data_IF_982342019032
#
_entry.id   IF_982342019032
#
_cell.length_a   1.000
_cell.length_b   1.000
_cell.length_c   1.000
_cell.angle_alpha   90.00
_cell.angle_beta   90.00
_cell.angle_gamma   90.00
#
_symmetry.space_group_name_H-M   'P 1'
#
loop_
_entity.id
_entity.type
_entity.pdbx_description
1 polymer ?
#
# COMPACT_ATOMS: atom_id res chain seq x y z
N UNK A 1 19.13 10.42 -7.88
CA UNK A 1 18.66 9.15 -9.09
C UNK A 1 20.02 8.67 -9.40
N UNK A 2 19.33 6.91 -9.60
CA UNK A 2 20.92 6.48 -9.99
C UNK A 2 21.62 6.65 -11.57
N UNK A 3 22.52 6.58 -11.30
CA UNK A 3 23.34 6.86 -12.52
C UNK A 3 22.87 6.36 -13.67
N UNK A 4 22.89 5.10 -13.47
CA UNK A 4 23.27 3.74 -14.14
C UNK A 4 21.62 3.53 -15.11
N UNK A 5 20.64 3.69 -14.47
CA UNK A 5 19.32 3.34 -15.29
C UNK A 5 18.77 4.55 -15.76
N UNK A 6 18.91 4.65 -17.04
CA UNK A 6 18.46 5.61 -17.95
C UNK A 6 16.84 5.76 -17.84
N UNK A 7 16.62 7.16 -17.34
CA UNK A 7 15.13 7.74 -16.51
C UNK A 7 14.27 8.21 -17.76
N UNK A 8 13.31 6.86 -17.66
CA UNK A 8 12.09 7.44 -18.88
C UNK A 8 11.18 7.89 -17.80
N UNK A 9 10.78 9.34 -18.28
CA UNK A 9 9.40 10.02 -17.67
C UNK A 9 8.31 9.73 -18.50
N UNK A 10 7.96 8.76 -18.59
CA UNK A 10 6.54 8.37 -19.02
C UNK A 10 6.10 7.80 -17.56
N UNK A 11 4.37 8.33 -17.96
CA UNK A 11 4.17 7.45 -16.47
C UNK A 11 4.13 5.97 -16.75
N UNK A 12 3.40 5.47 -15.53
CA UNK A 12 3.49 3.56 -15.70
C UNK A 12 1.83 3.29 -16.02
N UNK A 13 2.49 2.50 -17.05
CA UNK A 13 1.03 1.42 -17.70
C UNK A 13 0.40 0.63 -16.53
N UNK A 14 -0.84 -0.38 -17.01
CA UNK A 14 -1.26 -0.92 -16.44
C UNK A 14 -0.15 -2.35 -15.99
N UNK A 15 0.40 -2.66 -17.51
CA UNK A 15 1.39 -3.93 -17.48
C UNK A 15 2.60 -3.65 -16.86
N UNK A 16 3.02 -2.66 -16.32
CA UNK A 16 4.39 -2.22 -15.76
C UNK A 16 4.05 -2.14 -14.34
N UNK A 17 2.35 -1.79 -13.97
CA UNK A 17 2.12 -2.62 -12.07
C UNK A 17 2.22 -3.61 -12.33
N UNK A 18 1.50 -4.27 -13.36
CA UNK A 18 0.96 -6.01 -12.97
C UNK A 18 2.35 -6.20 -13.07
N UNK A 19 3.46 -6.22 -13.37
CA UNK A 19 4.82 -6.37 -13.70
C UNK A 19 5.49 -6.25 -12.10
N UNK A 20 5.26 -5.12 -11.69
CA UNK A 20 5.82 -4.84 -10.14
C UNK A 20 5.76 -5.51 -9.50
N UNK A 21 3.66 -5.84 -9.26
CA UNK A 21 3.48 -6.69 -8.38
C UNK A 21 3.97 -7.95 -8.65
N UNK A 22 4.04 -8.75 -9.65
CA UNK A 22 4.41 -10.19 -9.68
C UNK A 22 5.59 -10.09 -9.31
N UNK A 23 6.74 -9.18 -9.59
CA UNK A 23 8.42 -9.27 -9.52
C UNK A 23 8.50 -8.46 -7.63
N UNK A 24 7.64 -7.95 -6.90
CA UNK A 24 7.91 -8.12 -5.48
C UNK A 24 7.22 -9.37 -4.73
N UNK A 25 6.17 -9.99 -5.56
CA UNK A 25 5.61 -11.44 -5.02
C UNK A 25 6.70 -12.38 -5.16
N UNK A 26 7.76 -12.28 -6.12
CA UNK A 26 8.82 -12.86 -6.37
C UNK A 26 10.20 -12.16 -5.45
N UNK A 27 9.73 -11.64 -4.55
CA UNK A 27 11.14 -11.20 -3.85
C UNK A 27 12.10 -10.45 -4.26
N UNK A 28 11.60 -9.84 -6.04
CA UNK A 28 12.61 -8.83 -6.88
C UNK A 28 12.72 -7.85 -5.67
N UNK A 29 14.05 -7.32 -5.66
CA UNK A 29 14.55 -5.81 -5.29
C UNK A 29 14.32 -4.52 -6.17
N UNK A 30 13.75 -3.34 -5.54
CA UNK A 30 13.17 -2.52 -6.48
C UNK A 30 14.35 -2.09 -7.54
N UNK A 31 16.00 -2.26 -7.19
CA UNK A 31 16.56 -2.11 -8.31
C UNK A 31 16.77 -2.88 -9.66
N UNK A 32 16.73 -4.41 -9.11
CA UNK A 32 16.34 -5.02 -10.52
C UNK A 32 14.96 -4.66 -11.05
N UNK A 33 13.71 -4.59 -10.40
CA UNK A 33 12.53 -3.70 -11.30
C UNK A 33 12.90 -2.92 -11.90
N UNK A 34 13.89 -1.98 -11.24
CA UNK A 34 14.02 -0.47 -11.89
C UNK A 34 14.71 -0.77 -13.13
N UNK A 35 15.75 -1.40 -13.43
CA UNK A 35 16.43 -2.09 -14.48
C UNK A 35 15.79 -2.31 -15.53
N UNK A 36 14.95 -3.32 -14.76
CA UNK A 36 13.72 -4.13 -15.95
C UNK A 36 12.75 -3.09 -16.88
N UNK A 37 12.31 -2.09 -15.94
CA UNK A 37 11.33 -0.80 -16.39
C UNK A 37 12.08 0.13 -16.74
N UNK A 38 13.08 0.23 -17.05
CA UNK A 38 14.14 1.60 -17.29
C UNK A 38 13.55 2.94 -16.57
N UNK A 39 13.19 2.50 -15.02
CA UNK A 39 12.63 3.83 -14.64
C UNK A 39 13.65 3.42 -13.16
N UNK A 40 13.82 5.24 -12.68
CA UNK A 40 14.43 5.46 -11.02
C UNK A 40 13.23 4.69 -10.29
N UNK A 41 14.34 3.78 -9.54
CA UNK A 41 14.19 2.58 -7.98
C UNK A 41 13.26 3.52 -6.56
N UNK A 42 13.66 4.97 -7.26
CA UNK A 42 12.82 5.79 -6.26
C UNK A 42 11.19 6.07 -6.66
N UNK A 43 11.11 6.11 -8.08
CA UNK A 43 9.50 6.40 -8.87
C UNK A 43 8.71 4.99 -8.67
N UNK A 44 9.35 3.79 -8.90
CA UNK A 44 9.14 2.49 -8.33
C UNK A 44 8.37 2.44 -6.38
N UNK A 45 9.68 2.80 -6.23
CA UNK A 45 8.90 2.95 -4.76
C UNK A 45 7.89 3.91 -3.82
N UNK A 46 7.83 5.12 -5.02
CA UNK A 46 6.25 5.90 -4.96
C UNK A 46 5.35 5.28 -5.62
N UNK A 47 5.55 4.26 -6.58
CA UNK A 47 4.36 3.89 -7.26
C UNK A 47 3.44 3.04 -6.06
N UNK A 48 4.59 2.02 -5.81
CA UNK A 48 3.70 0.65 -4.67
C UNK A 48 3.30 1.71 -3.37
N UNK A 49 4.32 2.74 -2.98
CA UNK A 49 3.74 3.55 -1.66
C UNK A 49 1.86 4.17 -2.00
N UNK A 50 2.01 4.34 -3.25
CA UNK A 50 0.60 5.15 -3.43
C UNK A 50 -0.37 3.78 -3.83
N UNK A 51 -0.08 2.91 -4.20
CA UNK A 51 -0.97 1.50 -4.24
C UNK A 51 -0.94 0.30 -3.52
N UNK A 52 -0.41 0.67 -2.27
CA UNK A 52 -0.02 -0.40 -1.27
C UNK A 52 -1.66 0.10 -0.94
N UNK A 53 -2.17 -1.43 -0.16
CA UNK A 53 -3.20 -1.40 0.46
C UNK A 53 -2.49 -0.85 1.97
N UNK A 54 -2.66 0.53 2.22
CA UNK A 54 -2.26 0.49 3.65
C UNK A 54 -2.80 -0.11 4.71
N UNK A 55 -1.89 -0.74 5.64
CA UNK A 55 -3.29 -0.77 6.91
C UNK A 55 -3.29 -0.21 8.11
N UNK A 56 -3.24 1.66 7.67
CA UNK A 56 -3.36 2.72 8.01
C UNK A 56 -5.02 2.37 8.62
N UNK A 57 -6.19 1.75 8.08
CA UNK A 57 -7.24 1.25 8.46
C UNK A 57 -7.23 0.56 9.46
N UNK A 58 -6.61 -0.64 9.74
CA UNK A 58 -6.80 -1.01 10.55
C UNK A 58 -5.18 -0.88 12.57
N UNK A 59 -4.29 -0.04 11.88
CA UNK A 59 -3.80 1.14 12.84
C UNK A 59 -4.55 1.88 13.47
N UNK A 60 -5.21 1.50 14.31
CA UNK A 60 -5.92 2.41 15.13
C UNK A 60 -5.30 3.87 15.94
N UNK A 61 -6.02 4.26 16.47
CA UNK A 61 -5.33 5.86 17.67
C UNK A 61 -4.69 5.00 18.54
N UNK A 62 -3.59 5.90 19.14
CA UNK A 62 -3.13 4.86 20.20
C UNK A 62 -4.02 4.31 21.59
N UNK A 63 -5.18 5.18 21.67
CA UNK A 63 -5.96 4.88 22.84
C UNK A 63 -6.92 3.54 22.35
N UNK A 64 -7.16 3.22 20.72
CA UNK A 64 -8.03 2.57 20.13
C UNK A 64 -7.59 1.69 19.07
N UNK A 65 -6.13 0.64 19.32
CA UNK A 65 -5.65 -0.05 17.86
C UNK A 65 -6.71 -1.36 17.63
N UNK A 66 -7.83 -1.43 18.05
CA UNK A 66 -8.46 -3.03 17.03
C UNK A 66 -10.26 -2.36 17.02
N UNK A 67 -10.31 -0.86 17.07
CA UNK A 67 -11.67 -0.89 16.47
C UNK A 67 -11.88 -1.14 15.04
N UNK A 68 -12.18 -2.19 14.54
CA UNK A 68 -12.42 -2.35 12.89
C UNK A 68 -13.88 -1.45 12.43
N UNK A 69 -14.51 -0.83 13.52
CA UNK A 69 -15.48 -0.19 12.41
C UNK A 69 -15.45 0.27 11.24
N UNK A 70 -16.45 0.45 10.38
CA UNK A 70 -16.25 1.62 9.01
C UNK A 70 -16.42 2.90 9.25
N UNK A 71 -17.12 3.45 10.35
CA UNK A 71 -17.61 4.69 11.30
C UNK A 71 -17.22 4.92 12.03
N UNK A 72 -16.22 4.15 12.38
CA UNK A 72 -15.28 4.97 13.16
C UNK A 72 -15.35 6.25 13.73
N UNK A 73 -15.25 6.85 13.20
CA UNK A 73 -15.16 8.85 13.09
C UNK A 73 -16.67 9.27 14.05
N UNK A 74 -17.62 8.63 13.75
CA UNK A 74 -19.05 8.97 14.00
C UNK A 74 -19.79 7.97 14.39
N UNK A 75 -19.05 6.54 14.97
CA UNK A 75 -19.73 5.16 15.65
C UNK A 75 -19.28 5.53 17.38
N UNK A 76 -20.35 6.06 18.00
CA UNK A 76 -20.37 5.87 19.40
C UNK A 76 -20.20 5.01 19.88
N UNK A 77 -20.00 3.47 19.79
CA UNK A 77 -20.06 1.94 20.11
C UNK A 77 -18.77 1.93 21.31
N UNK A 78 -18.78 1.83 22.03
CA UNK A 78 -17.93 1.40 23.26
C UNK A 78 -17.76 0.05 22.98
N UNK A 79 -16.50 -0.62 23.95
CA UNK A 79 -16.30 -2.11 24.23
C UNK A 79 -15.82 -2.70 22.89
N UNK A 80 -15.73 -2.56 21.67
CA UNK A 80 -15.34 -3.00 20.79
C UNK A 80 -13.79 -3.84 21.02
N UNK A 81 -12.88 -3.70 21.70
CA UNK A 81 -11.58 -4.34 22.19
C UNK A 81 -11.78 -6.20 22.19
N UNK A 82 -11.64 -6.94 21.26
CA UNK A 82 -11.40 -8.31 21.04
C UNK A 82 -12.82 -8.92 20.40
N UNK A 83 -13.52 -8.09 19.77
CA UNK A 83 -15.41 -7.92 19.38
C UNK A 83 -14.98 -7.58 17.89
N UNK A 84 -15.24 -8.38 16.83
CA UNK A 84 -15.14 -8.15 15.95
C UNK A 84 -16.74 -7.44 15.28
N UNK A 85 -17.15 -6.25 15.73
CA UNK A 85 -18.24 -5.32 15.30
C UNK A 85 -17.97 -5.52 13.75
N UNK A 86 -18.52 -6.15 13.27
CA UNK A 86 -19.61 -5.53 11.61
C UNK A 86 -20.48 -4.65 12.03
N UNK A 87 -20.55 -3.81 11.25
CA UNK A 87 -21.63 -2.63 10.87
C UNK A 87 -22.94 -3.27 10.34
N UNK A 88 -24.07 -2.72 10.86
CA UNK A 88 -25.12 -3.35 10.03
C UNK A 88 -25.97 -4.71 10.21
N UNK A 89 -25.13 -5.36 11.04
CA UNK A 89 -26.08 -6.30 11.80
C UNK A 89 -26.75 -6.19 12.77
N UNK A 90 -28.06 -6.34 12.68
CA UNK A 90 -29.09 -6.07 13.45
C UNK A 90 -28.99 -7.18 14.47
#
# INVERSE_FOLDING_TARGET
>A
MSKYIPGNQKHFTLENRIYIENSLNKGCTFKAIAKSLCKDPTTISKEVKVHRLSDWYHKGTFYNSKNFCVHRYHCKKTNACGKILVCGIK
#
